data_IF_587082842869
#
_entry.id   IF_587082842869
#
_cell.length_a   1.000
_cell.length_b   1.000
_cell.length_c   1.000
_cell.angle_alpha   90.00
_cell.angle_beta   90.00
_cell.angle_gamma   90.00
#
_symmetry.space_group_name_H-M   'P 1'
#
loop_
_entity.id
_entity.type
_entity.pdbx_description
1 polymer ?
#
# COMPACT_ATOMS: atom_id res chain seq x y z
N UNK A 1 12.85 9.11 -20.27
CA UNK A 1 11.82 9.79 -19.84
C UNK A 1 11.71 10.04 -18.53
N UNK A 2 11.29 11.25 -17.86
CA UNK A 2 11.19 11.02 -16.31
C UNK A 2 10.29 9.98 -15.58
N UNK A 3 10.87 9.55 -14.70
CA UNK A 3 10.26 8.42 -14.15
C UNK A 3 9.26 9.76 -12.88
N UNK A 4 8.49 9.66 -12.71
CA UNK A 4 7.83 10.48 -11.95
C UNK A 4 8.13 9.65 -10.73
N UNK A 5 8.73 10.80 -9.42
CA UNK A 5 8.81 10.69 -8.64
C UNK A 5 7.05 10.22 -7.70
N UNK A 6 6.39 9.84 -8.36
CA UNK A 6 5.41 9.41 -7.42
C UNK A 6 5.15 8.04 -7.04
N UNK A 7 4.41 7.66 -6.28
CA UNK A 7 3.61 7.19 -4.96
C UNK A 7 3.84 5.83 -5.74
N UNK A 8 4.86 4.87 -5.29
CA UNK A 8 4.54 3.04 -6.16
C UNK A 8 3.64 2.60 -5.33
N UNK A 9 2.92 1.57 -5.32
CA UNK A 9 1.88 0.90 -4.67
C UNK A 9 2.87 0.27 -3.75
N UNK A 10 3.08 -0.44 -2.68
CA UNK A 10 4.03 -1.40 -2.31
C UNK A 10 3.26 -2.40 -1.92
N UNK A 11 1.74 -2.70 -1.98
CA UNK A 11 1.20 -3.76 -1.17
C UNK A 11 -0.34 -3.48 -1.70
N UNK A 12 -1.03 -4.35 -2.30
CA UNK A 12 -2.63 -4.65 -2.38
C UNK A 12 -3.17 -5.93 -1.98
N UNK A 13 -4.02 -5.87 -1.54
CA UNK A 13 -4.39 -7.29 -1.41
C UNK A 13 -5.93 -7.33 -2.23
N UNK A 14 -5.37 -8.10 -3.54
CA UNK A 14 -6.37 -8.79 -4.36
C UNK A 14 -7.18 -9.65 -3.41
N UNK A 15 -7.42 -10.82 -2.72
CA UNK A 15 -8.59 -11.47 -2.31
C UNK A 15 -9.56 -10.48 -1.66
N UNK A 16 -9.30 -9.49 -0.38
CA UNK A 16 -10.01 -8.44 -0.56
C UNK A 16 -11.00 -8.06 -1.03
N UNK A 17 -10.93 -7.60 -2.38
CA UNK A 17 -11.54 -7.06 -3.78
C UNK A 17 -12.73 -8.60 -4.52
N UNK A 18 -12.20 -9.64 -4.13
CA UNK A 18 -12.81 -10.76 -4.65
C UNK A 18 -13.73 -11.10 -3.73
N UNK A 19 -13.25 -11.60 -2.43
CA UNK A 19 -14.25 -11.92 -1.01
C UNK A 19 -15.31 -11.38 -0.80
N UNK A 20 -14.94 -9.67 -1.04
CA UNK A 20 -16.05 -8.68 -0.19
C UNK A 20 -16.39 -7.72 -1.07
N UNK A 21 -17.17 -6.76 -1.03
CA UNK A 21 -17.89 -5.98 -1.43
C UNK A 21 -17.01 -4.57 -0.17
N UNK A 22 -16.43 -3.39 -1.42
CA UNK A 22 -15.82 -2.34 -0.18
C UNK A 22 -16.65 -1.09 -0.58
N UNK A 23 -17.58 -0.99 0.35
CA UNK A 23 -18.20 0.07 0.86
C UNK A 23 -17.65 1.26 0.28
N UNK A 24 -16.78 1.55 1.88
CA UNK A 24 -15.89 2.88 1.75
C UNK A 24 -14.36 2.57 1.83
N UNK A 25 -13.48 3.85 1.43
CA UNK A 25 -11.82 3.59 1.28
C UNK A 25 -11.50 4.48 2.17
N UNK A 26 -10.63 4.12 3.01
CA UNK A 26 -10.34 5.36 4.46
C UNK A 26 -8.22 5.34 3.75
N UNK A 27 -7.77 6.57 3.94
CA UNK A 27 -6.17 6.47 4.17
C UNK A 27 -5.56 6.28 5.63
N UNK A 28 -5.25 5.53 6.04
CA UNK A 28 -4.18 5.42 7.32
C UNK A 28 -2.59 5.59 7.22
N UNK A 29 -2.54 5.89 8.54
CA UNK A 29 -0.84 5.49 8.57
C UNK A 29 -0.55 4.52 9.46
N UNK A 30 0.98 3.93 9.20
CA UNK A 30 1.07 3.00 9.99
C UNK A 30 2.55 2.83 10.15
N UNK A 31 2.42 3.17 12.19
CA UNK A 31 4.27 3.19 12.48
C UNK A 31 4.64 2.03 12.55
N UNK A 32 5.92 2.25 10.90
CA UNK A 32 6.56 1.23 11.13
C UNK A 32 7.95 1.03 11.96
N UNK A 33 8.67 0.34 12.43
CA UNK A 33 9.97 -0.22 12.73
C UNK A 33 11.08 -0.02 11.62
N UNK A 34 12.57 0.21 11.97
CA UNK A 34 13.49 0.61 11.11
C UNK A 34 13.65 -0.67 9.94
N UNK A 35 13.48 -2.31 10.27
CA UNK A 35 13.88 -3.57 9.68
C UNK A 35 12.53 -3.60 8.22
N UNK A 36 11.78 -2.88 8.84
CA UNK A 36 9.99 -3.11 8.19
C UNK A 36 10.07 -2.52 6.78
N UNK A 37 10.92 -0.90 7.33
CA UNK A 37 10.91 0.10 6.26
C UNK A 37 11.97 -0.31 5.04
N UNK A 38 13.08 -1.02 5.61
CA UNK A 38 13.86 -1.97 4.58
C UNK A 38 13.48 -2.82 3.64
N UNK A 39 12.63 -3.37 4.33
CA UNK A 39 11.89 -4.58 3.37
C UNK A 39 10.73 -3.68 2.59
N UNK A 40 10.38 -3.09 2.65
CA UNK A 40 9.00 -2.54 1.97
C UNK A 40 10.08 -1.21 1.12
N UNK A 41 10.98 -0.79 0.56
CA UNK A 41 11.54 -0.20 -0.37
C UNK A 41 11.76 -0.81 -1.56
#
# INVERSE_FOLDING_TARGET
MVKETGRKMIAQNKKARHDYHIEDTYEAGLMLMGTEVKSLR
#
